data_IF_271748597140
#
_entry.id   IF_271748597140
#
_cell.length_a   1.000
_cell.length_b   1.000
_cell.length_c   1.000
_cell.angle_alpha   90.00
_cell.angle_beta   90.00
_cell.angle_gamma   90.00
#
_symmetry.space_group_name_H-M   'P 1'
#
loop_
_entity.id
_entity.type
_entity.pdbx_description
1 polymer ?
#
# COMPACT_ATOMS: atom_id res chain seq x y z
N UNK A 1 19.11 26.63 -5.53
CA UNK A 1 18.86 25.21 -5.58
C UNK A 1 17.29 24.69 -6.25
N UNK A 2 17.30 24.11 -7.03
CA UNK A 2 15.28 24.16 -7.08
C UNK A 2 15.02 23.53 -6.56
N UNK A 3 13.90 23.34 -5.81
CA UNK A 3 12.44 23.49 -5.05
C UNK A 3 12.33 22.11 -4.72
N UNK A 4 12.49 21.29 -6.32
CA UNK A 4 12.73 19.49 -5.82
C UNK A 4 13.83 18.96 -5.18
N UNK A 5 15.07 20.21 -5.57
CA UNK A 5 16.77 19.66 -4.56
C UNK A 5 16.59 19.76 -3.30
N UNK A 6 15.63 21.00 -2.45
CA UNK A 6 15.88 21.28 -1.77
C UNK A 6 14.88 20.41 -0.63
N UNK A 7 13.87 20.02 -1.27
CA UNK A 7 12.41 18.75 -0.73
C UNK A 7 13.11 17.95 -0.49
N UNK A 8 13.87 17.45 -1.56
CA UNK A 8 14.86 15.81 -1.03
C UNK A 8 16.25 15.65 -0.27
N UNK A 9 16.78 17.34 0.12
CA UNK A 9 17.88 17.38 0.93
C UNK A 9 17.02 17.52 2.16
N UNK A 10 15.61 17.99 2.71
CA UNK A 10 15.11 18.02 4.16
C UNK A 10 14.76 16.91 4.53
N UNK A 11 14.00 16.20 3.61
CA UNK A 11 13.58 14.73 3.45
C UNK A 11 14.91 13.67 3.76
N UNK A 12 15.98 13.72 3.40
CA UNK A 12 17.48 13.33 3.47
C UNK A 12 18.21 13.40 5.09
N UNK A 13 18.22 15.04 5.01
CA UNK A 13 18.29 15.39 6.50
C UNK A 13 17.58 14.96 7.59
N UNK A 14 16.18 14.54 7.51
CA UNK A 14 15.50 14.51 8.35
C UNK A 14 15.75 12.54 9.15
N UNK A 15 16.08 12.16 7.78
CA UNK A 15 15.99 10.10 7.85
C UNK A 15 17.31 10.09 8.54
N UNK A 16 18.73 10.86 8.75
CA UNK A 16 19.86 10.40 9.02
C UNK A 16 19.36 11.31 10.50
N UNK A 17 18.81 11.71 10.98
CA UNK A 17 18.29 11.96 12.14
C UNK A 17 17.57 11.06 13.19
N UNK A 18 16.99 10.17 12.28
CA UNK A 18 15.96 9.34 12.87
C UNK A 18 16.76 7.58 12.62
N UNK A 19 17.61 7.56 12.92
CA UNK A 19 18.62 6.21 12.89
C UNK A 19 17.79 5.00 13.32
N UNK A 20 16.97 5.09 14.15
CA UNK A 20 15.87 4.45 15.09
C UNK A 20 14.50 3.64 14.04
N UNK A 21 14.39 4.61 13.03
CA UNK A 21 12.99 4.39 12.33
C UNK A 21 12.89 3.01 12.08
N UNK A 22 13.69 2.25 11.56
CA UNK A 22 13.30 0.80 11.15
C UNK A 22 13.46 -0.49 11.98
N UNK A 23 13.98 0.36 13.60
CA UNK A 23 14.21 -0.60 14.10
C UNK A 23 13.10 -1.86 15.07
N UNK A 24 12.07 -0.93 15.01
CA UNK A 24 10.68 -1.23 15.49
C UNK A 24 10.10 -2.60 14.74
N UNK A 25 10.56 -2.62 13.55
CA UNK A 25 9.99 -3.74 12.16
C UNK A 25 10.05 -4.77 12.32
N UNK A 26 9.50 -5.87 12.59
CA UNK A 26 9.42 -7.07 12.50
C UNK A 26 9.91 -7.38 11.00
N UNK A 27 10.88 -7.76 10.52
CA UNK A 27 11.36 -7.72 9.47
C UNK A 27 10.33 -9.03 8.92
N UNK A 28 10.98 -10.83 9.70
CA UNK A 28 9.87 -11.91 9.47
C UNK A 28 8.76 -11.56 9.31
N UNK A 29 7.60 -11.03 9.90
CA UNK A 29 6.70 -10.65 9.48
C UNK A 29 6.35 -10.13 8.44
N UNK A 30 7.18 -8.80 8.30
CA UNK A 30 7.15 -8.59 6.84
C UNK A 30 7.13 -9.32 5.61
N UNK A 31 8.37 -9.72 5.76
CA UNK A 31 8.04 -11.39 4.41
C UNK A 31 7.43 -12.17 4.50
N UNK A 32 6.44 -12.95 5.78
CA UNK A 32 4.98 -13.39 5.46
C UNK A 32 4.22 -12.30 5.14
N UNK A 33 3.49 -11.42 5.55
CA UNK A 33 2.98 -10.54 5.29
C UNK A 33 3.05 -10.71 3.29
N UNK A 34 4.36 -9.95 2.77
CA UNK A 34 4.32 -10.01 1.21
C UNK A 34 4.03 -11.53 0.43
N UNK A 35 4.37 -12.22 1.23
CA UNK A 35 4.01 -14.04 0.46
C UNK A 35 2.67 -13.49 0.77
N UNK A 36 1.87 -14.07 1.16
CA UNK A 36 0.15 -13.77 1.78
C UNK A 36 -0.23 -12.96 0.58
N UNK A 37 0.34 -11.24 0.48
CA UNK A 37 -0.22 -10.72 -0.62
C UNK A 37 0.18 -10.65 -1.62
N UNK A 38 1.09 -11.52 -2.04
CA UNK A 38 1.43 -12.45 -3.23
C UNK A 38 0.59 -13.02 -3.84
N UNK A 39 0.45 -13.98 -2.96
CA UNK A 39 -0.81 -15.10 -3.21
C UNK A 39 -1.88 -15.08 -3.15
N UNK A 40 -2.23 -13.49 -2.85
CA UNK A 40 -3.82 -13.32 -3.15
C UNK A 40 -4.30 -12.36 -3.77
N UNK A 41 -3.05 -11.82 -5.03
CA UNK A 41 -3.42 -11.06 -6.43
C UNK A 41 -4.24 -12.29 -7.28
N UNK A 42 -5.76 -11.57 -7.35
CA UNK A 42 -6.21 -12.41 -7.92
C UNK A 42 -5.92 -12.48 -9.76
N UNK A 43 -6.07 -13.76 -10.87
CA UNK A 43 -5.71 -13.59 -11.87
C UNK A 43 -6.84 -11.82 -12.62
N UNK A 44 -5.95 -11.57 -13.57
CA UNK A 44 -6.40 -10.37 -13.92
C UNK A 44 -7.52 -9.98 -13.71
N UNK A 45 -8.43 -8.67 -13.46
CA UNK A 45 -9.65 -8.44 -12.88
C UNK A 45 -10.71 -8.44 -14.38
N UNK A 46 -10.30 -8.82 -15.57
CA UNK A 46 -11.00 -8.95 -16.59
C UNK A 46 -11.29 -10.64 -16.91
N UNK A 47 -10.53 -11.33 -16.02
CA UNK A 47 -10.71 -12.94 -16.15
C UNK A 47 -11.82 -13.44 -16.03
N UNK A 48 -12.74 -14.25 -17.22
CA UNK A 48 -13.55 -14.83 -17.04
C UNK A 48 -14.02 -16.12 -16.03
N UNK A 49 -13.05 -16.67 -15.49
CA UNK A 49 -12.53 -17.98 -14.65
C UNK A 49 -12.50 -17.52 -13.27
N UNK A 50 -12.70 -16.34 -13.12
CA UNK A 50 -12.47 -15.80 -11.16
C UNK A 50 -13.58 -16.60 -10.41
N UNK A 51 -13.04 -17.59 -9.28
CA UNK A 51 -13.74 -18.49 -8.80
C UNK A 51 -13.87 -17.63 -7.50
N UNK A 52 -15.31 -18.00 -6.81
CA UNK A 52 -15.54 -17.67 -5.48
C UNK A 52 -14.38 -17.63 -4.40
N UNK A 53 -13.55 -18.79 -4.82
CA UNK A 53 -12.26 -19.30 -4.11
C UNK A 53 -10.99 -18.22 -4.05
N UNK A 54 -10.78 -17.58 -5.28
CA UNK A 54 -10.11 -16.66 -5.91
C UNK A 54 -10.28 -15.64 -5.21
N UNK A 55 -11.56 -15.06 -4.70
CA UNK A 55 -12.24 -13.57 -4.75
C UNK A 55 -11.72 -13.72 -2.97
N UNK A 56 -11.94 -14.95 -2.21
CA UNK A 56 -11.73 -15.18 -0.69
C UNK A 56 -10.37 -14.90 -0.89
N UNK A 57 -9.36 -15.31 -1.52
CA UNK A 57 -7.81 -14.98 -1.66
C UNK A 57 -7.49 -13.89 -1.14
N UNK A 58 -7.90 -12.87 -2.38
CA UNK A 58 -7.83 -11.52 -2.50
C UNK A 58 -8.66 -10.61 -1.40
N UNK A 59 -9.43 -11.18 -0.90
CA UNK A 59 -10.27 -10.42 -0.20
C UNK A 59 -8.83 -10.69 1.27
N UNK A 60 -8.42 -12.00 1.62
CA UNK A 60 -7.45 -12.58 3.14
C UNK A 60 -6.47 -11.63 2.70
N UNK A 61 -5.63 -11.75 1.37
CA UNK A 61 -4.28 -10.43 1.69
C UNK A 61 -4.84 -8.88 1.12
N UNK A 62 -5.55 -8.75 0.88
CA UNK A 62 -6.33 -7.85 1.39
C UNK A 62 -6.35 -6.74 3.13
N UNK A 63 -6.71 -8.11 3.63
CA UNK A 63 -6.61 -8.12 5.19
C UNK A 63 -5.11 -7.76 5.62
N UNK A 64 -3.99 -8.15 4.93
CA UNK A 64 -2.98 -8.13 4.93
C UNK A 64 -2.30 -7.18 4.76
N UNK A 65 -2.90 -6.64 3.88
CA UNK A 65 -2.64 -5.12 3.33
C UNK A 65 -3.00 -4.22 4.84
N UNK A 66 -4.42 -4.25 5.27
CA UNK A 66 -4.68 -3.66 6.33
C UNK A 66 -3.86 -4.01 7.49
N UNK A 67 -3.26 -5.11 7.78
CA UNK A 67 -2.31 -5.05 8.38
C UNK A 67 -0.74 -4.83 8.66
N UNK A 68 -0.58 -4.74 7.18
CA UNK A 68 0.39 -3.44 6.91
C UNK A 68 0.76 -2.18 7.18
N UNK A 69 -1.08 -1.85 6.88
CA UNK A 69 -0.47 0.00 7.49
C UNK A 69 -0.43 -0.36 8.72
N UNK A 70 -1.37 -0.66 9.72
CA UNK A 70 -1.20 -1.19 11.00
C UNK A 70 0.38 -1.12 11.52
N UNK A 71 1.14 -1.67 11.16
CA UNK A 71 2.53 -2.03 10.88
C UNK A 71 3.44 -0.84 11.02
N UNK A 72 2.76 0.25 10.01
CA UNK A 72 3.35 1.68 9.51
C UNK A 72 2.47 1.83 10.42
N UNK A 73 1.27 2.24 11.28
CA UNK A 73 1.07 3.20 12.48
C UNK A 73 1.51 2.96 13.41
N UNK A 74 2.32 1.69 13.76
CA UNK A 74 2.84 1.75 15.03
C UNK A 74 4.45 1.69 14.91
N UNK A 75 4.85 2.27 13.71
CA UNK A 75 6.57 2.52 13.86
C UNK A 75 6.57 4.10 13.48
N UNK A 76 7.87 4.48 13.72
CA UNK A 76 8.04 6.02 13.29
C UNK A 76 7.75 6.28 12.25
N UNK A 77 7.65 5.39 10.91
CA UNK A 77 7.54 5.74 9.47
C UNK A 77 6.38 6.57 9.41
N UNK A 78 5.52 6.04 10.31
CA UNK A 78 4.13 6.90 9.99
C UNK A 78 4.27 8.40 9.86
N UNK A 79 4.96 8.45 11.58
CA UNK A 79 5.21 10.04 11.67
C UNK A 79 5.91 10.36 10.85
N UNK A 80 7.21 9.95 10.20
CA UNK A 80 8.18 10.80 8.96
C UNK A 80 7.31 10.80 7.34
N UNK A 81 6.88 10.13 7.40
CA UNK A 81 5.72 10.28 5.90
C UNK A 81 4.75 10.94 6.28
N UNK A 82 4.17 11.26 7.29
CA UNK A 82 3.48 12.23 7.68
C UNK A 82 3.85 14.26 7.51
N UNK A 83 5.05 14.23 8.05
CA UNK A 83 5.80 15.04 8.45
C UNK A 83 6.52 15.68 7.14
N UNK A 84 6.72 14.83 6.16
CA UNK A 84 7.20 15.00 5.20
C UNK A 84 6.37 14.70 3.81
N UNK A 85 4.85 14.85 3.70
CA UNK A 85 3.83 14.44 2.72
C UNK A 85 4.30 15.80 1.71
N UNK A 86 4.58 16.83 1.72
CA UNK A 86 4.81 17.95 1.37
C UNK A 86 5.92 18.26 0.49
N UNK A 87 7.13 17.48 0.68
CA UNK A 87 8.59 16.97 0.10
C UNK A 87 8.34 15.78 -0.45
N UNK A 88 7.84 14.72 -0.49
CA UNK A 88 7.63 13.79 -1.05
C UNK A 88 6.63 13.88 -2.23
N UNK A 89 5.41 15.04 -2.63
CA UNK A 89 4.94 14.99 -3.63
C UNK A 89 5.67 15.97 -4.33
N UNK A 90 6.43 17.22 -3.84
CA UNK A 90 7.89 17.96 -5.03
C UNK A 90 8.48 17.29 -5.32
N UNK A 91 8.80 15.70 -4.83
CA UNK A 91 10.18 15.10 -5.15
C UNK A 91 9.18 13.93 -6.05
N UNK A 92 8.31 13.71 -6.32
CA UNK A 92 7.11 12.59 -6.71
C UNK A 92 7.03 13.59 -8.44
N UNK A 93 6.55 14.50 -8.09
CA UNK A 93 6.10 15.90 -9.16
C UNK A 93 7.47 16.18 -9.92
N UNK A 94 8.59 16.12 -9.47
CA UNK A 94 9.96 16.65 -10.00
C UNK A 94 11.51 15.53 -10.29
N UNK A 95 10.82 14.47 -9.85
CA UNK A 95 11.28 13.25 -9.87
C UNK A 95 10.85 12.08 -10.46
N UNK A 96 11.47 11.18 -11.40
CA UNK A 96 11.05 10.05 -11.99
C UNK A 96 10.34 9.42 -10.56
N UNK A 97 9.00 9.11 -10.98
CA UNK A 97 8.44 7.89 -10.49
C UNK A 97 9.62 6.60 -10.96
N UNK A 98 9.48 5.72 -9.81
CA UNK A 98 10.77 4.99 -9.95
C UNK A 98 9.81 3.53 -11.27
N UNK A 99 10.58 3.17 -11.92
CA UNK A 99 10.32 2.35 -13.55
C UNK A 99 9.34 1.48 -12.60
N UNK A 100 9.54 0.85 -11.69
CA UNK A 100 8.59 -0.25 -10.54
C UNK A 100 7.17 0.33 -10.37
N UNK A 101 7.53 1.61 -9.82
CA UNK A 101 5.49 2.12 -9.71
C UNK A 101 5.00 2.61 -10.78
N UNK A 102 5.82 3.34 -12.30
CA UNK A 102 5.03 3.30 -12.86
C UNK A 102 4.50 2.16 -14.15
N UNK A 103 4.84 1.23 -13.86
CA UNK A 103 4.41 -0.19 -14.38
C UNK A 103 3.16 -0.71 -13.21
N UNK A 104 2.94 -0.10 -12.55
CA UNK A 104 1.91 -0.72 -11.60
C UNK A 104 0.90 0.58 -11.42
N UNK A 105 1.34 1.66 -11.38
CA UNK A 105 0.65 2.50 -11.11
C UNK A 105 0.54 4.01 -12.00
N UNK A 106 -0.62 4.60 -12.59
CA UNK A 106 -0.89 5.72 -13.59
C UNK A 106 -0.61 6.54 -13.03
N UNK A 107 0.21 8.06 -13.93
CA UNK A 107 0.12 9.33 -13.20
C UNK A 107 -0.95 9.64 -12.76
N UNK A 108 -2.17 9.85 -13.30
CA UNK A 108 -3.11 10.52 -13.21
C UNK A 108 -3.66 9.64 -11.34
N UNK A 109 -3.48 8.37 -11.27
CA UNK A 109 -4.10 7.47 -10.00
C UNK A 109 -2.77 8.39 -8.98
N UNK A 110 -1.51 8.02 -9.63
CA UNK A 110 -1.00 8.61 -8.22
C UNK A 110 -0.80 9.80 -7.66
N UNK A 111 -1.54 11.06 -8.66
CA UNK A 111 -1.86 12.37 -8.56
C UNK A 111 -3.07 12.10 -7.73
N UNK A 112 -4.09 11.19 -7.67
CA UNK A 112 -4.96 11.28 -6.58
C UNK A 112 -5.08 10.77 -5.07
N UNK A 113 -4.12 9.84 -5.40
CA UNK A 113 -3.20 9.22 -4.29
C UNK A 113 -2.49 10.59 -3.33
N UNK A 114 -1.72 10.76 -3.72
CA UNK A 114 -1.36 12.24 -3.58
C UNK A 114 -1.91 13.29 -2.89
N UNK A 115 -3.17 13.48 -3.42
CA UNK A 115 -4.10 14.54 -3.34
C UNK A 115 -5.23 14.19 -1.94
N UNK A 116 -5.09 12.67 -2.09
CA UNK A 116 -5.89 12.15 -1.32
C UNK A 116 -4.94 12.09 0.27
N UNK A 117 -3.62 11.73 0.04
CA UNK A 117 -2.44 11.54 1.22
C UNK A 117 -2.36 13.33 2.09
N UNK A 118 -2.21 14.10 1.28
CA UNK A 118 -2.46 15.71 1.73
C UNK A 118 -3.72 16.05 2.86
N UNK A 119 -4.87 15.50 1.91
CA UNK A 119 -6.04 15.76 2.86
C UNK A 119 -5.73 15.06 4.01
N UNK A 120 -6.42 16.01 5.18
CA UNK A 120 -6.04 15.22 6.43
C UNK A 120 -6.73 13.66 6.83
N UNK A 121 -7.51 13.61 5.89
CA UNK A 121 -8.05 11.95 6.23
C UNK A 121 -7.26 11.10 6.53
N UNK A 122 -5.92 11.37 5.59
CA UNK A 122 -4.78 10.35 5.84
C UNK A 122 -4.11 10.06 7.19
N UNK A 123 -3.73 10.92 7.73
CA UNK A 123 -3.46 10.96 8.97
C UNK A 123 -4.76 10.37 9.84
N UNK A 124 -5.40 10.92 9.55
CA UNK A 124 -6.79 10.25 10.33
C UNK A 124 -6.92 9.12 10.29
N UNK A 125 -7.15 8.62 9.41
CA UNK A 125 -7.16 7.41 8.78
C UNK A 125 -5.62 6.33 9.11
N UNK A 126 -5.04 6.67 9.52
CA UNK A 126 -3.46 5.88 9.95
C UNK A 126 -3.94 5.99 11.19
N UNK A 127 -4.14 7.07 12.12
CA UNK A 127 -4.73 7.31 13.48
C UNK A 127 -5.56 6.10 14.10
N UNK A 128 -6.78 6.16 13.13
CA UNK A 128 -7.70 5.12 13.26
C UNK A 128 -7.58 3.75 13.36
N UNK A 129 -7.07 3.41 12.22
CA UNK A 129 -7.04 2.19 11.80
C UNK A 129 -6.71 1.28 12.68
N UNK A 130 -7.76 -0.43 12.69
CA UNK A 130 -7.18 -1.20 13.44
C UNK A 130 -7.49 -1.93 12.93
N UNK A 131 -7.62 -3.86 12.78
CA UNK A 131 -7.97 -4.69 12.41
C UNK A 131 -9.10 -4.53 12.49
N UNK A 132 -10.34 -4.04 12.69
CA UNK A 132 -11.39 -4.52 12.62
C UNK A 132 -12.12 -2.64 11.69
N UNK A 133 -11.06 -2.52 10.69
CA UNK A 133 -11.77 -1.33 10.28
C UNK A 133 -12.09 -1.62 9.06
N UNK A 134 -11.99 -2.95 8.08
CA UNK A 134 -12.65 -3.09 7.40
C UNK A 134 -13.94 -3.93 7.71
N UNK A 135 -15.21 -3.36 7.32
CA UNK A 135 -16.66 -3.71 7.52
C UNK A 135 -16.64 -5.45 6.03
N UNK A 136 -16.41 -6.51 6.96
CA UNK A 136 -16.19 -7.78 6.04
C UNK A 136 -17.78 -8.07 6.07
N UNK A 137 -18.21 -7.74 6.60
CA UNK A 137 -19.71 -8.57 6.73
C UNK A 137 -20.69 -7.87 5.08
N UNK A 138 -20.41 -6.43 5.29
CA UNK A 138 -20.59 -5.29 4.25
C UNK A 138 -20.27 -6.11 2.83
N UNK A 139 -18.69 -6.23 2.65
CA UNK A 139 -18.04 -6.64 1.21
C UNK A 139 -18.52 -8.13 1.01
N UNK A 140 -18.74 -8.93 2.02
CA UNK A 140 -19.24 -10.81 1.61
C UNK A 140 -20.20 -10.09 1.17
N UNK A 141 -21.36 -9.78 1.73
CA UNK A 141 -22.78 -8.99 0.98
C UNK A 141 -22.64 -8.84 -0.18
N UNK A 142 -21.64 -7.51 -0.43
CA UNK A 142 -21.38 -6.90 -2.08
C UNK A 142 -20.82 -7.75 -2.73
N UNK A 143 -19.67 -8.80 -2.27
CA UNK A 143 -19.10 -9.64 -3.48
C UNK A 143 -20.25 -11.15 -3.86
N UNK A 144 -20.75 -10.86 -2.89
CA UNK A 144 -21.99 -12.02 -2.90
C UNK A 144 -21.12 -13.88 -2.52
N UNK A 145 -20.09 -13.74 -1.70
CA UNK A 145 -19.08 -14.32 -1.52
C UNK A 145 -19.69 -14.82 0.19
N UNK A 146 -19.54 -16.70 0.68
CA UNK A 146 -19.54 -16.97 1.75
C UNK A 146 -18.09 -17.47 2.23
N UNK A 147 -17.46 -16.85 3.22
CA UNK A 147 -16.31 -17.14 3.99
C UNK A 147 -16.16 -18.91 4.85
N UNK A 148 -17.05 -19.38 5.19
CA UNK A 148 -16.80 -20.33 5.93
C UNK A 148 -17.25 -21.36 4.61
N UNK A 149 -17.97 -20.79 3.63
CA UNK A 149 -18.16 -21.96 2.56
C UNK A 149 -17.95 -21.26 1.05
N UNK A 150 -16.60 -20.65 0.68
CA UNK A 150 -16.42 -20.37 -0.87
C UNK A 150 -16.92 -21.08 -1.73
N UNK A 151 -16.42 -22.35 -2.06
CA UNK A 151 -17.36 -23.17 -3.31
C UNK A 151 -18.53 -23.33 -3.33
N UNK A 152 -19.68 -23.07 -2.06
CA UNK A 152 -20.82 -22.72 -2.36
C UNK A 152 -21.72 -21.53 -2.58
N UNK A 153 -20.34 -20.01 -3.03
CA UNK A 153 -20.88 -19.23 -3.26
C UNK A 153 -21.27 -18.95 -4.97
N UNK A 154 -21.77 -17.92 -5.07
CA UNK A 154 -22.71 -17.75 -6.50
C UNK A 154 -21.66 -17.61 -7.51
N UNK A 155 -21.37 -18.70 -8.61
CA UNK A 155 -20.33 -18.61 -9.66
C UNK A 155 -20.84 -17.68 -10.41
N UNK A 156 -19.86 -16.78 -11.29
CA UNK A 156 -20.07 -15.75 -12.41
C UNK A 156 -21.25 -15.67 -13.01
N UNK A 157 -21.90 -16.81 -13.78
CA UNK A 157 -22.53 -17.13 -14.32
C UNK A 157 -24.02 -16.95 -14.00
N UNK A 158 -24.10 -17.06 -12.79
CA UNK A 158 -25.13 -17.13 -11.59
C UNK A 158 -25.45 -15.88 -11.25
N UNK A 159 -25.06 -14.70 -11.52
CA UNK A 159 -25.16 -13.30 -11.05
C UNK A 159 -25.54 -12.89 -11.97
N UNK A 160 -26.52 -11.65 -11.69
CA UNK A 160 -26.79 -10.53 -12.74
C UNK A 160 -25.85 -9.30 -13.55
N UNK A 161 -26.26 -9.09 -14.80
CA UNK A 161 -24.74 -8.15 -15.31
C UNK A 161 -24.74 -7.19 -13.87
N UNK A 162 -25.18 -6.62 -13.41
CA UNK A 162 -25.08 -5.46 -12.27
C UNK A 162 -24.34 -5.95 -10.81
N UNK A 163 -24.56 -7.24 -10.57
CA UNK A 163 -24.02 -8.33 -9.72
C UNK A 163 -22.26 -8.13 -9.80
N UNK A 164 -22.34 -8.71 -11.39
CA UNK A 164 -20.86 -9.09 -11.78
C UNK A 164 -20.08 -7.95 -11.88
N UNK A 165 -20.81 -6.44 -12.56
CA UNK A 165 -20.15 -4.87 -12.08
C UNK A 165 -19.51 -4.58 -10.99
N UNK A 166 -20.35 -4.91 -10.11
CA UNK A 166 -20.52 -4.97 -8.68
C UNK A 166 -18.86 -5.39 -8.26
N UNK A 167 -19.12 -6.63 -7.81
CA UNK A 167 -18.04 -7.71 -7.84
C UNK A 167 -16.59 -7.55 -8.28
N UNK A 168 -16.56 -7.01 -9.72
CA UNK A 168 -15.28 -6.64 -10.64
C UNK A 168 -14.81 -5.10 -9.70
N UNK A 169 -16.03 -4.24 -9.58
CA UNK A 169 -15.21 -2.87 -8.83
C UNK A 169 -14.74 -3.23 -7.63
N UNK A 170 -14.83 -4.19 -6.68
CA UNK A 170 -14.58 -4.28 -5.32
C UNK A 170 -13.51 -4.70 -5.46
N UNK A 171 -13.42 -5.94 -6.35
CA UNK A 171 -12.23 -6.83 -6.62
C UNK A 171 -10.87 -5.71 -7.51
N UNK A 172 -11.32 -5.11 -8.29
CA UNK A 172 -10.03 -4.09 -9.01
C UNK A 172 -9.24 -3.02 -7.80
N UNK A 173 -10.22 -2.50 -6.60
CA UNK A 173 -10.10 -1.74 -5.43
C UNK A 173 -9.11 -2.51 -5.01
N UNK A 174 -9.54 -3.77 -4.25
CA UNK A 174 -8.72 -4.66 -3.65
C UNK A 174 -7.03 -4.92 -4.52
N UNK A 175 -7.20 -5.55 -5.54
CA UNK A 175 -5.89 -5.68 -6.31
C UNK A 175 -5.20 -4.72 -6.60
N UNK A 176 -5.52 -3.32 -6.39
CA UNK A 176 -4.60 -2.20 -6.66
C UNK A 176 -4.09 -1.80 -5.35
N UNK A 177 -4.70 -1.99 -4.39
CA UNK A 177 -4.16 -2.29 -2.89
C UNK A 177 -3.46 -3.26 -2.54
N UNK A 178 -3.53 -4.50 -3.21
CA UNK A 178 -2.43 -5.40 -2.98
C UNK A 178 -1.15 -5.10 -3.65
N UNK A 179 -0.64 -4.27 -4.99
CA UNK A 179 0.21 -3.95 -5.29
C UNK A 179 0.78 -3.09 -5.08
N UNK A 180 0.44 -2.21 -4.16
CA UNK A 180 0.55 -0.86 -3.54
C UNK A 180 1.26 -1.73 -1.87
N UNK A 181 0.48 -2.43 -1.40
CA UNK A 181 1.12 -3.37 -0.58
C UNK A 181 2.34 -4.13 -0.73
N UNK A 182 2.74 -4.55 -1.72
CA UNK A 182 3.70 -5.55 -1.98
C UNK A 182 4.84 -4.38 -2.21
N UNK A 183 4.67 -3.59 -3.17
CA UNK A 183 5.52 -2.54 -3.37
C UNK A 183 5.87 -1.48 -1.64
N UNK A 184 5.12 -1.36 -0.85
CA UNK A 184 5.50 -1.27 0.62
C UNK A 184 6.51 -1.78 1.34
N UNK A 185 5.93 -2.95 1.16
CA UNK A 185 6.81 -4.26 2.27
C UNK A 185 8.26 -4.52 1.40
N UNK A 186 8.53 -4.31 -0.29
CA UNK A 186 9.42 -4.14 -0.50
C UNK A 186 10.23 -3.23 0.03
N UNK A 187 9.44 -2.01 -0.36
CA UNK A 187 10.54 -0.40 0.03
C UNK A 187 10.92 -0.68 1.67
N UNK A 188 9.83 -0.96 2.30
CA UNK A 188 10.32 -1.26 4.02
C UNK A 188 12.00 -2.11 4.37
N UNK A 189 11.64 -3.27 3.64
CA UNK A 189 12.43 -4.30 3.51
C UNK A 189 14.07 -3.37 3.30
N UNK A 190 14.13 -2.81 1.64
CA UNK A 190 15.21 -1.85 0.89
C UNK A 190 15.89 -0.83 2.05
N UNK A 191 14.69 -0.09 2.98
CA UNK A 191 15.12 0.64 3.73
C UNK A 191 15.74 0.40 4.98
N UNK A 192 15.33 -1.41 5.32
CA UNK A 192 16.29 -2.00 6.49
C UNK A 192 17.77 -2.11 5.91
N UNK A 193 17.83 -2.32 4.70
CA UNK A 193 19.47 -3.00 4.05
C UNK A 193 20.60 -1.78 3.81
N UNK A 194 19.65 -0.73 3.24
CA UNK A 194 20.13 0.51 3.48
C UNK A 194 20.71 0.94 4.83
N UNK A 195 19.56 1.33 5.99
CA UNK A 195 20.22 1.82 7.18
C UNK A 195 21.17 0.98 7.86
N UNK A 196 21.38 -0.48 7.67
CA UNK A 196 22.49 -1.25 8.03
C UNK A 196 23.30 -1.15 7.03
N UNK A 197 23.27 -1.07 6.10
CA UNK A 197 24.35 -0.01 5.21
C UNK A 197 25.24 0.85 5.57
N UNK A 198 24.58 1.83 6.02
CA UNK A 198 24.70 3.09 6.30
C UNK A 198 25.70 2.83 7.56
N UNK A 199 25.32 2.04 8.32
CA UNK A 199 26.46 1.73 9.56
C UNK A 199 27.57 0.98 9.49
N UNK A 200 28.05 1.22 8.23
CA UNK A 200 29.31 0.36 7.87
C UNK A 200 30.29 1.49 7.17
N UNK A 201 30.98 2.14 8.00
CA UNK A 201 32.04 3.05 7.35
C UNK A 201 32.42 3.43 6.66
N UNK A 202 33.01 2.33 5.95
CA UNK A 202 33.78 2.23 4.76
C UNK A 202 33.13 2.10 3.61
N UNK A 203 31.81 2.19 3.44
CA UNK A 203 30.78 2.48 2.25
C UNK A 203 29.91 3.82 2.54
N UNK A 204 30.40 5.07 2.78
CA UNK A 204 30.39 6.15 2.76
C UNK A 204 29.99 6.34 1.52
N UNK A 205 28.62 6.52 0.85
CA UNK A 205 28.11 7.08 -0.65
C UNK A 205 28.45 6.36 -1.84
N UNK A 206 27.47 5.93 -2.53
CA UNK A 206 26.25 6.66 -2.82
C UNK A 206 24.65 5.79 -2.27
N UNK A 207 24.68 6.21 -1.02
CA UNK A 207 23.12 5.38 -0.80
C UNK A 207 21.87 6.47 -0.86
N UNK A 208 22.42 7.65 -1.53
CA UNK A 208 21.48 8.84 -1.46
C UNK A 208 20.43 9.49 -1.84
N UNK A 209 19.71 8.21 -3.22
CA UNK A 209 18.76 8.41 -3.91
C UNK A 209 17.95 7.46 -3.34
N UNK A 210 17.87 6.36 -2.20
CA UNK A 210 17.63 4.52 -2.63
C UNK A 210 16.76 5.49 -1.56
N UNK A 211 16.86 6.00 0.06
CA UNK A 211 15.84 5.99 1.36
C UNK A 211 14.98 6.96 0.71
N UNK A 212 14.67 8.23 -0.17
CA UNK A 212 13.79 8.79 -0.51
C UNK A 212 12.96 8.09 -1.23
N UNK A 213 13.60 7.41 -2.12
CA UNK A 213 12.61 6.34 -3.04
C UNK A 213 11.93 5.62 -2.58
N UNK A 214 12.25 5.10 -1.26
CA UNK A 214 11.57 4.07 -0.56
C UNK A 214 10.84 4.52 0.39
N UNK A 215 10.93 5.81 0.54
CA UNK A 215 9.92 6.17 1.67
C UNK A 215 8.52 6.78 0.82
N UNK A 216 9.28 7.29 -0.35
CA UNK A 216 8.21 7.92 -1.33
C UNK A 216 7.21 6.89 -2.14
N UNK A 217 7.50 5.71 -1.99
CA UNK A 217 7.50 4.67 -2.42
C UNK A 217 6.35 3.42 -1.34
N UNK A 218 6.52 3.80 -0.31
CA UNK A 218 6.17 3.14 1.02
C UNK A 218 4.50 4.10 1.31
N UNK A 219 4.84 5.54 1.15
CA UNK A 219 3.57 6.25 1.29
C UNK A 219 2.80 6.26 0.02
N UNK A 220 3.11 6.22 -0.93
CA UNK A 220 2.11 5.74 -2.36
C UNK A 220 1.49 4.48 -1.78
N UNK A 221 2.25 3.64 -1.48
CA UNK A 221 1.60 1.96 -1.13
C UNK A 221 0.57 2.23 0.09
N UNK A 222 1.35 3.00 0.89
CA UNK A 222 0.04 3.21 2.52
C UNK A 222 -1.44 3.67 1.71
N UNK A 223 -0.89 4.68 1.15
CA UNK A 223 -2.47 5.51 0.75
C UNK A 223 -3.22 4.99 -0.42
N UNK A 224 -2.53 4.01 -1.08
CA UNK A 224 -3.32 3.21 -1.77
C UNK A 224 -4.49 1.96 -1.42
N UNK A 225 -3.60 1.53 0.02
CA UNK A 225 -4.30 0.72 0.71
C UNK A 225 -5.39 1.64 1.77
N UNK A 226 -4.82 2.29 2.13
CA UNK A 226 -6.13 3.22 3.25
C UNK A 226 -7.55 3.88 2.39
N UNK A 227 -6.59 4.63 0.94
CA UNK A 227 -7.91 4.94 -0.01
C UNK A 227 -8.92 4.02 -0.46
N UNK A 228 -8.22 2.73 -0.60
CA UNK A 228 -9.03 1.57 -0.91
C UNK A 228 -9.77 0.70 0.26
N UNK A 229 -9.65 0.79 1.51
CA UNK A 229 -10.11 0.90 3.10
C UNK A 229 -11.35 1.67 2.78
N UNK A 230 -11.44 3.01 2.18
CA UNK A 230 -12.52 3.58 2.30
C UNK A 230 -13.39 3.22 1.44
N UNK A 231 -12.87 3.57 0.30
CA UNK A 231 -14.06 3.03 -0.85
C UNK A 231 -14.60 1.91 -0.66
N UNK A 232 -13.74 0.90 -0.07
CA UNK A 232 -14.86 -0.46 -0.13
C UNK A 232 -15.39 -0.59 1.39
N UNK A 233 -15.63 0.51 2.43
CA UNK A 233 -16.40 0.96 3.56
C UNK A 233 -17.70 1.94 3.09
N UNK A 234 -17.40 2.65 2.13
CA UNK A 234 -18.36 3.41 1.14
C UNK A 234 -19.44 2.78 0.03
N UNK A 235 -19.03 1.59 -0.38
CA UNK A 235 -20.12 0.98 -1.14
C UNK A 235 -20.60 1.16 -1.28
N UNK A 236 -22.00 0.88 -2.26
CA UNK A 236 -23.44 1.55 -1.64
C UNK A 236 -24.09 -0.19 -1.34
#
# INVERSE_FOLDING_TARGET
MSETKQALWELEYRLEHHPDLFKNINYAQLIVLSQKIKLGASKKADDPELTPSDIKRTLDAFKVCVELAIIVKESEIATVLLDQSTNIKKILDGYFIPEIDAQIISKDELKKLVEFAESNDLTKMLLDINKDSLNEKKLESYLKINYDYPDIALDKDKLTPDERERRQTALLIMNKALSGGLLTCGNMGLGALSGILSTIPTLTNPTFPLIPGLITSTYTGITGILSALEDLNNLP
#
